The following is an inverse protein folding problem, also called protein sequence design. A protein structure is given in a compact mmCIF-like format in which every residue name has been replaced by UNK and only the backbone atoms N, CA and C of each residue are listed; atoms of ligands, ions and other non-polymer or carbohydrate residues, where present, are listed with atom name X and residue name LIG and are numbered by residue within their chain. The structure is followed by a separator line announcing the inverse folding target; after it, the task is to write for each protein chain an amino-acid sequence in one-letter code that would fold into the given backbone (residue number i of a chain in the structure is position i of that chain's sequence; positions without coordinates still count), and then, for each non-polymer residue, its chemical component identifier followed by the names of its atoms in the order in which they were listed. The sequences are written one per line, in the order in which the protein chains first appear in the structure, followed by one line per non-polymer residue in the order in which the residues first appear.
data_IF_036668256001
#
_entry.id   IF_036668256001
#
_cell.length_a   1.000
_cell.length_b   1.000
_cell.length_c   1.000
_cell.angle_alpha   90.00
_cell.angle_beta   90.00
_cell.angle_gamma   90.00
#
_symmetry.space_group_name_H-M   'P 1'
#
loop_
_entity.id
_entity.type
_entity.pdbx_description
1 polymer ?
#
# COMPACT_ATOMS: atom_id res chain seq x y z
N UNK A 1 -23.82 51.61 56.26
CA UNK A 1 -23.80 52.70 56.16
C UNK A 1 -23.11 53.30 54.42
N UNK A 2 -22.76 54.00 53.97
CA UNK A 2 -22.73 54.17 52.80
C UNK A 2 -21.26 54.55 52.40
N UNK A 3 -20.40 53.66 51.66
CA UNK A 3 -19.86 54.51 50.52
C UNK A 3 -19.56 53.55 49.30
N UNK A 4 -20.03 54.33 48.29
CA UNK A 4 -19.90 53.92 46.95
C UNK A 4 -18.25 53.61 46.11
N UNK A 5 -18.57 53.26 44.77
CA UNK A 5 -18.12 53.43 43.42
C UNK A 5 -16.76 53.34 42.95
N UNK A 6 -16.15 52.39 42.54
CA UNK A 6 -15.90 52.63 40.79
C UNK A 6 -15.16 51.35 40.42
N UNK A 7 -15.57 51.23 38.95
CA UNK A 7 -15.62 50.28 38.45
C UNK A 7 -14.28 51.11 37.41
N UNK A 8 -13.29 50.79 37.54
CA UNK A 8 -12.45 50.81 36.08
C UNK A 8 -11.60 49.91 35.08
N UNK A 9 -11.43 49.94 33.59
CA UNK A 9 -10.97 49.04 32.96
C UNK A 9 -9.89 49.42 32.65
N UNK A 10 -9.23 48.30 32.04
CA UNK A 10 -7.11 48.10 31.82
C UNK A 10 -6.27 47.72 32.39
N UNK A 11 -5.66 47.16 31.99
CA UNK A 11 -4.40 46.48 31.88
C UNK A 11 -4.66 44.72 32.37
N UNK A 12 -4.54 43.68 30.98
CA UNK A 12 -3.79 42.98 30.23
C UNK A 12 -2.38 42.54 30.92
N UNK A 13 -2.84 41.34 30.98
CA UNK A 13 -1.41 40.29 30.91
C UNK A 13 -0.51 40.50 32.20
N UNK A 14 -1.09 39.18 33.08
CA UNK A 14 0.46 38.37 33.88
C UNK A 14 0.69 37.14 32.79
N UNK A 15 2.18 37.05 32.71
CA UNK A 15 2.68 35.89 32.04
C UNK A 15 3.59 35.35 33.24
N UNK A 16 2.99 34.06 33.41
CA UNK A 16 3.86 33.03 34.59
C UNK A 16 4.05 31.45 33.78
N UNK A 17 5.22 31.50 33.51
CA UNK A 17 5.36 30.45 32.50
C UNK A 17 4.96 29.08 32.98
N UNK A 18 4.66 27.82 32.67
CA UNK A 18 5.23 26.47 33.65
C UNK A 18 5.78 25.91 32.20
N UNK A 19 7.06 25.12 32.15
CA UNK A 19 7.23 24.40 31.17
C UNK A 19 6.92 22.68 30.91
N UNK A 20 6.09 22.51 30.44
CA UNK A 20 5.57 21.14 30.20
C UNK A 20 6.36 21.02 29.08
N UNK A 21 7.25 19.99 29.33
CA UNK A 21 7.79 19.16 28.29
C UNK A 21 6.86 18.33 27.44
N UNK A 22 6.76 18.96 25.92
CA UNK A 22 5.35 18.24 25.23
C UNK A 22 6.32 17.21 24.46
N UNK A 23 6.17 16.04 24.37
CA UNK A 23 6.12 15.17 23.51
C UNK A 23 5.80 15.66 22.00
N UNK A 24 6.67 15.32 21.36
CA UNK A 24 5.36 16.07 19.54
C UNK A 24 4.62 15.23 19.43
N UNK A 25 3.03 15.22 19.30
CA UNK A 25 2.19 14.76 18.87
C UNK A 25 1.64 15.00 17.17
N UNK A 26 2.34 14.66 16.54
CA UNK A 26 2.41 14.84 15.64
C UNK A 26 0.83 14.03 14.50
N UNK A 27 -0.20 14.34 15.51
CA UNK A 27 -1.66 14.37 14.35
C UNK A 27 -1.51 15.48 13.53
N UNK A 28 -1.24 15.02 12.18
CA UNK A 28 -1.80 16.08 10.65
C UNK A 28 -2.83 15.71 10.87
N UNK A 29 -3.61 16.42 11.18
CA UNK A 29 -5.09 16.89 11.27
C UNK A 29 -5.95 15.81 9.43
N UNK A 30 -6.92 15.19 9.60
CA UNK A 30 -7.14 14.52 8.25
C UNK A 30 -8.02 15.52 7.59
N UNK A 31 -8.18 15.80 6.30
CA UNK A 31 -8.77 16.79 5.63
C UNK A 31 -9.87 15.92 5.28
N UNK A 32 -11.08 16.34 6.23
CA UNK A 32 -12.12 16.52 5.87
C UNK A 32 -12.96 16.64 4.88
N UNK A 33 -13.68 16.06 3.66
CA UNK A 33 -14.26 16.36 2.66
C UNK A 33 -15.55 16.85 3.31
N UNK A 34 -16.56 17.21 2.44
CA UNK A 34 -18.04 17.64 3.32
C UNK A 34 -18.75 16.47 3.08
N UNK A 35 -18.23 15.33 2.37
CA UNK A 35 -19.08 14.67 2.43
C UNK A 35 -18.77 13.69 3.69
N UNK A 36 -18.40 13.85 5.27
CA UNK A 36 -17.85 13.82 6.38
C UNK A 36 -17.33 11.80 6.12
N UNK A 37 -16.37 12.26 5.74
CA UNK A 37 -14.95 10.85 5.18
C UNK A 37 -14.08 11.37 6.06
N UNK A 38 -13.35 11.17 6.61
CA UNK A 38 -11.74 11.20 7.15
C UNK A 38 -10.93 10.37 5.98
N UNK A 39 -10.03 11.46 5.39
CA UNK A 39 -8.75 10.31 3.93
C UNK A 39 -7.54 10.45 4.60
N UNK A 40 -7.10 9.82 4.44
CA UNK A 40 -5.72 8.95 5.38
C UNK A 40 -4.92 8.61 4.02
N UNK A 41 -3.71 9.08 3.60
CA UNK A 41 -2.94 8.77 2.73
C UNK A 41 -1.73 7.84 3.44
N UNK A 42 -1.66 6.31 2.33
CA UNK A 42 -1.28 5.23 2.80
C UNK A 42 0.54 5.90 2.58
N UNK A 43 0.88 6.71 2.29
CA UNK A 43 2.24 7.50 1.87
C UNK A 43 2.48 7.27 3.53
N UNK A 44 1.30 8.09 4.93
CA UNK A 44 1.30 8.58 5.78
C UNK A 44 1.91 7.68 7.00
N UNK A 45 1.95 6.63 6.76
CA UNK A 45 2.86 4.86 7.65
C UNK A 45 3.16 4.11 6.71
N UNK A 46 3.38 4.20 5.12
CA UNK A 46 4.21 3.12 4.63
C UNK A 46 3.27 1.68 3.47
N UNK A 47 3.63 1.74 2.72
CA UNK A 47 3.57 0.40 1.65
C UNK A 47 4.17 -0.63 2.15
N UNK A 48 4.17 -2.00 2.90
CA UNK A 48 4.35 -3.10 2.67
C UNK A 48 4.67 -3.70 1.16
N UNK A 49 5.91 -4.19 1.30
CA UNK A 49 6.31 -5.07 -0.29
C UNK A 49 6.83 -3.90 -0.77
N UNK A 50 7.80 -3.30 -0.60
CA UNK A 50 8.73 -2.11 -1.12
C UNK A 50 10.25 -2.66 -0.70
N UNK A 51 11.19 -2.96 -1.94
CA UNK A 51 12.21 -3.30 -1.69
C UNK A 51 13.16 -2.18 -1.50
N UNK A 52 13.05 -1.06 -2.30
CA UNK A 52 14.02 -0.02 -2.38
C UNK A 52 13.40 1.26 -1.95
N UNK A 53 13.95 2.31 -0.99
CA UNK A 53 13.36 3.54 -0.86
C UNK A 53 14.05 5.04 -1.73
N UNK A 54 14.89 4.91 -2.79
CA UNK A 54 14.95 5.45 -4.00
C UNK A 54 14.17 5.07 -5.59
N UNK A 55 13.31 5.18 -5.12
CA UNK A 55 12.64 4.81 -6.21
C UNK A 55 12.28 5.93 -7.30
N UNK A 56 11.85 6.07 -8.49
CA UNK A 56 11.80 6.92 -9.20
C UNK A 56 10.12 7.72 -8.60
N UNK A 57 9.25 6.56 -8.65
CA UNK A 57 7.58 7.00 -7.86
C UNK A 57 7.69 5.99 -6.83
N UNK A 58 7.15 6.27 -6.02
CA UNK A 58 6.79 5.95 -4.19
C UNK A 58 6.20 4.22 -4.33
N UNK A 59 5.28 3.90 -5.80
CA UNK A 59 5.38 2.49 -5.47
C UNK A 59 5.99 1.76 -6.36
N UNK A 60 7.14 2.27 -6.72
CA UNK A 60 7.88 1.10 -7.81
C UNK A 60 8.72 0.21 -7.31
N UNK A 61 8.84 -1.20 -7.89
CA UNK A 61 9.64 -2.05 -7.50
C UNK A 61 11.38 -1.98 -7.89
N UNK A 62 11.90 -1.51 -8.21
CA UNK A 62 13.41 -0.90 -8.54
C UNK A 62 13.68 0.17 -8.13
N UNK A 63 14.89 0.27 -7.75
CA UNK A 63 15.00 1.92 -7.27
C UNK A 63 15.68 2.72 -8.44
N UNK A 64 15.51 4.49 -8.82
CA UNK A 64 15.38 4.96 -10.05
C UNK A 64 17.26 4.45 -10.61
N UNK A 65 17.85 4.40 -9.72
CA UNK A 65 19.35 3.67 -10.43
C UNK A 65 19.52 2.84 -11.38
N UNK A 66 18.37 1.83 -11.23
CA UNK A 66 17.89 0.99 -12.32
C UNK A 66 17.80 1.27 -13.59
N UNK A 67 17.01 2.57 -13.77
CA UNK A 67 16.77 3.06 -15.10
C UNK A 67 17.77 2.93 -16.00
N UNK A 68 18.01 2.64 -17.51
CA UNK A 68 18.74 2.56 -18.26
C UNK A 68 19.90 1.22 -18.08
N UNK A 69 19.65 0.73 -16.93
CA UNK A 69 21.10 -0.15 -16.42
C UNK A 69 20.28 -1.91 -16.58
N UNK A 70 19.16 -1.96 -16.24
CA UNK A 70 18.05 -3.09 -16.37
C UNK A 70 17.13 -3.04 -17.89
N UNK A 71 17.30 -3.29 -18.67
CA UNK A 71 16.44 -3.76 -19.63
C UNK A 71 15.25 -2.87 -19.88
N UNK A 72 14.77 -2.08 -20.66
CA UNK A 72 13.27 -1.19 -21.00
C UNK A 72 12.40 -1.84 -20.52
N UNK A 73 12.23 -3.30 -20.77
CA UNK A 73 10.79 -4.08 -20.28
C UNK A 73 10.86 -4.39 -19.06
N UNK A 74 12.17 -4.63 -18.16
CA UNK A 74 12.33 -4.45 -16.77
C UNK A 74 11.58 -3.33 -16.20
N UNK A 75 12.46 -2.17 -16.65
CA UNK A 75 12.39 -1.06 -15.90
C UNK A 75 10.74 -0.83 -16.33
N UNK A 76 10.13 -0.73 -17.25
CA UNK A 76 8.84 -0.28 -17.26
C UNK A 76 7.77 -1.48 -16.80
N UNK A 77 8.12 -2.72 -16.50
CA UNK A 77 7.73 -3.61 -15.72
C UNK A 77 7.71 -3.46 -14.17
N UNK A 78 9.06 -2.82 -13.99
CA UNK A 78 9.13 -2.46 -12.24
C UNK A 78 8.44 -1.25 -11.64
N UNK A 79 7.97 -0.52 -12.61
CA UNK A 79 6.80 0.51 -12.43
C UNK A 79 4.99 0.48 -11.46
N UNK A 80 4.52 -1.31 -11.86
CA UNK A 80 3.79 -1.90 -11.43
C UNK A 80 4.24 -1.76 -9.98
N UNK A 81 3.00 -1.83 -9.23
CA UNK A 81 2.50 -1.99 -7.77
C UNK A 81 2.53 -3.48 -6.89
N UNK A 82 2.82 -5.03 -7.90
CA UNK A 82 2.23 -5.93 -7.39
C UNK A 82 2.93 -6.26 -6.01
N UNK A 83 2.11 -6.99 -5.68
CA UNK A 83 3.06 -7.60 -4.47
C UNK A 83 2.86 -6.62 -2.89
N UNK A 84 2.60 -5.71 -3.34
CA UNK A 84 2.71 -4.34 -2.42
C UNK A 84 1.18 -4.69 -1.44
N UNK A 85 0.73 -4.08 -0.28
CA UNK A 85 0.26 -4.02 0.71
C UNK A 85 0.00 -2.98 1.71
N UNK A 86 -1.24 -2.60 1.80
CA UNK A 86 -1.10 -1.33 2.96
C UNK A 86 -1.93 -1.92 4.11
N UNK A 87 -1.36 -1.42 5.56
CA UNK A 87 -2.62 -2.58 6.61
C UNK A 87 -2.64 -0.95 7.54
N UNK A 88 -4.03 -1.06 8.34
CA UNK A 88 -4.64 -0.14 9.31
C UNK A 88 -5.83 -0.80 9.93
N UNK A 89 -6.15 -0.29 11.12
CA UNK A 89 -7.65 -0.67 11.95
C UNK A 89 -8.65 0.00 11.82
N UNK A 90 -9.81 -0.25 11.92
CA UNK A 90 -11.07 1.00 11.85
C UNK A 90 -12.28 -0.66 12.37
N UNK A 91 -12.89 0.56 13.00
CA UNK A 91 -14.18 0.10 13.58
C UNK A 91 -15.29 0.88 11.88
N UNK A 92 -15.36 1.36 11.67
CA UNK A 92 -15.80 1.78 10.22
C UNK A 92 -16.62 0.69 9.88
N UNK A 93 -17.47 0.81 9.25
CA UNK A 93 -18.51 -0.38 8.73
C UNK A 93 -18.90 0.21 7.27
N UNK A 94 -17.94 1.29 6.94
CA UNK A 94 -17.85 1.72 5.34
C UNK A 94 -16.07 1.82 4.90
N UNK A 95 -15.99 1.24 4.08
CA UNK A 95 -14.68 1.96 3.94
C UNK A 95 -14.80 2.31 2.13
N UNK A 96 -14.07 3.24 2.05
CA UNK A 96 -13.79 4.59 0.53
C UNK A 96 -12.24 3.86 0.18
N UNK A 97 -12.09 3.81 -1.08
CA UNK A 97 -10.49 4.52 -1.66
C UNK A 97 -10.81 5.42 -2.43
N UNK A 98 -9.69 6.55 -2.60
CA UNK A 98 -9.40 7.34 -3.07
C UNK A 98 -8.08 7.15 -3.74
N UNK A 99 -8.09 6.49 -5.24
CA UNK A 99 -6.88 6.18 -5.94
C UNK A 99 -6.97 6.14 -7.69
N UNK A 100 -5.33 6.09 -7.71
CA UNK A 100 -4.68 6.29 -9.20
C UNK A 100 -4.22 5.11 -9.91
N UNK A 101 -4.67 4.91 -11.14
CA UNK A 101 -3.48 4.24 -11.98
C UNK A 101 -2.07 4.75 -12.75
N UNK A 102 -1.74 4.48 -12.88
CA UNK A 102 -0.31 5.20 -13.82
C UNK A 102 -0.38 4.52 -15.98
N UNK A 103 -1.15 3.81 -15.86
CA UNK A 103 -1.69 3.74 -17.11
C UNK A 103 -3.33 3.77 -17.00
N UNK A 104 -4.04 3.77 -18.22
CA UNK A 104 -5.33 4.10 -18.74
C UNK A 104 -5.51 2.40 -18.78
N UNK A 105 -4.78 1.62 -18.97
CA UNK A 105 -5.22 0.26 -19.66
C UNK A 105 -5.01 -0.54 -18.52
N UNK A 106 -6.74 -0.63 -18.27
CA UNK A 106 -7.31 -1.16 -17.15
C UNK A 106 -7.09 -2.92 -16.71
N UNK A 107 -6.98 -3.39 -17.69
CA UNK A 107 -7.51 -4.78 -17.85
C UNK A 107 -6.38 -5.25 -19.25
N UNK A 108 -6.13 -6.72 -19.44
CA UNK A 108 -5.44 -7.38 -20.40
C UNK A 108 -6.42 -8.20 -20.84
N UNK A 109 -6.33 -8.97 -22.60
CA UNK A 109 -7.21 -10.04 -22.76
C UNK A 109 -7.26 -11.22 -22.38
N UNK A 110 -6.59 -11.42 -21.63
CA UNK A 110 -6.46 -12.40 -20.64
C UNK A 110 -6.26 -12.33 -19.28
N UNK A 111 -7.05 -11.48 -18.72
CA UNK A 111 -6.90 -10.85 -17.13
C UNK A 111 -7.44 -9.80 -16.96
N UNK A 112 -8.51 -10.33 -15.55
CA UNK A 112 -9.58 -8.78 -15.37
C UNK A 112 -8.54 -7.61 -15.17
N UNK A 113 -9.87 -6.27 -15.32
CA UNK A 113 -9.44 -5.14 -14.40
C UNK A 113 -9.61 -5.44 -12.92
N UNK A 114 -9.77 -5.93 -12.16
CA UNK A 114 -9.56 -6.15 -10.99
C UNK A 114 -8.02 -6.81 -10.73
N UNK A 115 -7.85 -7.92 -11.35
CA UNK A 115 -6.48 -8.44 -11.42
C UNK A 115 -4.93 -7.21 -11.56
N UNK A 116 -5.92 -6.48 -12.83
CA UNK A 116 -5.21 -5.75 -13.61
C UNK A 116 -4.24 -4.46 -12.65
N UNK A 117 -5.53 -3.88 -12.36
CA UNK A 117 -5.47 -2.42 -11.93
C UNK A 117 -6.47 -2.16 -10.46
N UNK A 118 -6.79 -3.62 -10.21
CA UNK A 118 -7.88 -3.43 -9.00
C UNK A 118 -7.30 -3.27 -7.57
N UNK A 119 -8.15 -2.86 -6.63
CA UNK A 119 -7.67 -3.14 -5.06
C UNK A 119 -8.45 -4.18 -4.28
N UNK A 120 -7.59 -5.29 -3.81
CA UNK A 120 -8.48 -6.77 -3.22
C UNK A 120 -8.08 -6.26 -1.74
N UNK A 121 -9.36 -6.22 -0.92
CA UNK A 121 -9.65 -6.23 0.68
C UNK A 121 -9.75 -7.06 1.30
N UNK A 122 -8.87 -7.36 2.33
CA UNK A 122 -8.78 -8.26 3.31
C UNK A 122 -9.14 -7.78 4.65
N UNK A 123 -9.92 -8.51 5.53
CA UNK A 123 -9.89 -8.33 6.88
C UNK A 123 -9.56 -9.46 7.98
N UNK A 124 -8.82 -9.12 9.00
CA UNK A 124 -8.86 -10.35 10.41
C UNK A 124 -10.20 -10.90 10.53
N UNK A 125 -10.67 -12.36 10.65
CA UNK A 125 -11.73 -12.74 11.70
C UNK A 125 -11.34 -12.74 13.37
N UNK A 126 -12.17 -13.04 14.31
CA UNK A 126 -12.36 -13.20 15.59
C UNK A 126 -10.61 -14.32 15.66
N UNK A 127 -10.86 -15.39 14.95
CA UNK A 127 -9.54 -16.05 15.52
C UNK A 127 -8.10 -15.39 14.53
N UNK A 128 -8.02 -14.47 14.38
CA UNK A 128 -6.92 -13.35 14.02
C UNK A 128 -6.44 -13.82 12.00
N UNK A 129 -7.70 -14.45 11.57
CA UNK A 129 -6.97 -14.89 10.31
C UNK A 129 -7.85 -14.19 9.28
N UNK A 130 -6.94 -14.27 8.77
CA UNK A 130 -7.18 -12.96 7.26
C UNK A 130 -8.18 -13.71 6.36
N UNK A 131 -9.25 -13.04 6.07
CA UNK A 131 -10.82 -12.95 5.25
C UNK A 131 -10.61 -12.20 4.42
N UNK A 132 -10.86 -12.74 2.70
CA UNK A 132 -11.37 -11.63 2.02
C UNK A 132 -12.84 -11.35 1.76
N UNK A 133 -12.48 -9.82 1.98
CA UNK A 133 -13.84 -9.08 2.53
C UNK A 133 -14.88 -8.51 0.91
N UNK A 134 -13.41 -7.81 0.03
CA UNK A 134 -14.33 -7.27 -1.24
C UNK A 134 -12.89 -7.09 -2.39
N UNK A 135 -13.35 -6.86 -3.29
CA UNK A 135 -12.63 -6.28 -4.27
C UNK A 135 -13.19 -5.22 -5.31
N UNK A 136 -12.06 -4.12 -5.85
CA UNK A 136 -12.59 -3.25 -6.46
C UNK A 136 -12.17 -3.44 -8.15
N UNK A 137 -13.40 -3.82 -8.78
CA UNK A 137 -13.14 -3.43 -10.73
C UNK A 137 -12.81 -2.19 -10.78
N UNK A 138 -11.93 -1.59 -11.53
CA UNK A 138 -11.29 -0.45 -11.62
C UNK A 138 -12.16 -0.13 -13.02
N UNK A 139 -12.54 1.11 -13.32
CA UNK A 139 -13.07 1.47 -14.72
C UNK A 139 -12.89 3.03 -14.98
N UNK A 140 -12.27 3.49 -14.42
CA UNK A 140 -11.14 4.83 -14.86
C UNK A 140 -9.79 4.88 -14.19
N UNK A 141 -9.11 5.80 -14.50
CA UNK A 141 -7.52 5.75 -14.82
C UNK A 141 -7.30 6.44 -12.92
N UNK A 142 -8.43 7.19 -12.71
CA UNK A 142 -8.24 8.03 -11.06
C UNK A 142 -10.02 7.66 -10.83
N UNK A 143 -9.75 7.27 -9.66
CA UNK A 143 -11.25 6.63 -8.99
C UNK A 143 -11.65 6.96 -7.32
N UNK A 144 -13.14 7.10 -6.76
CA UNK A 144 -13.52 7.22 -5.53
C UNK A 144 -14.08 5.97 -5.37
N UNK A 145 -13.70 4.65 -5.17
CA UNK A 145 -14.69 3.86 -4.64
C UNK A 145 -15.06 3.37 -3.57
N UNK A 146 -15.94 2.55 -3.31
CA UNK A 146 -16.27 2.03 -2.06
C UNK A 146 -15.50 0.90 -2.01
N UNK A 147 -14.34 0.45 -1.30
CA UNK A 147 -14.08 -0.89 -1.28
C UNK A 147 -15.09 -1.62 -0.13
N UNK A 148 -15.92 -1.24 0.91
CA UNK A 148 -16.43 -2.62 1.44
C UNK A 148 -18.04 -1.40 1.92
N UNK A 149 -18.69 -2.04 2.38
CA UNK A 149 -19.81 -1.21 2.88
C UNK A 149 -20.52 -2.62 4.02
N UNK A 150 -21.56 -2.05 4.91
CA UNK A 150 -22.69 -3.13 5.49
C UNK A 150 -21.52 -3.96 5.98
N UNK A 151 -20.36 -3.74 6.35
CA UNK A 151 -19.50 -4.56 7.78
C UNK A 151 -20.08 -4.48 9.00
N UNK A 152 -19.79 -5.72 9.12
CA UNK A 152 -20.53 -5.79 11.01
C UNK A 152 -19.94 -5.07 11.51
N UNK A 153 -20.75 -4.22 13.04
CA UNK A 153 -19.97 -3.72 13.62
C UNK A 153 -18.61 -4.05 14.84
N UNK A 154 -17.86 -3.28 14.63
CA UNK A 154 -16.59 -3.99 15.88
C UNK A 154 -14.88 -3.43 14.98
N UNK A 155 -13.99 -3.82 15.98
CA UNK A 155 -12.53 -3.07 15.31
C UNK A 155 -12.15 -4.17 14.52
N UNK A 156 -11.27 -3.99 13.55
CA UNK A 156 -10.24 -5.46 12.61
C UNK A 156 -9.16 -4.29 11.82
N UNK A 157 -8.50 -5.34 11.94
CA UNK A 157 -7.42 -5.26 10.53
C UNK A 157 -7.72 -5.50 9.39
N UNK A 158 -7.60 -4.42 8.58
CA UNK A 158 -7.54 -4.75 7.26
C UNK A 158 -6.33 -5.01 6.48
N UNK A 159 -6.24 -5.37 5.42
CA UNK A 159 -5.06 -5.24 4.25
C UNK A 159 -5.71 -4.82 3.01
N UNK A 160 -5.31 -4.23 2.23
CA UNK A 160 -5.24 -3.63 0.88
C UNK A 160 -4.58 -4.21 0.12
N UNK A 161 -4.38 -4.99 -0.90
CA UNK A 161 -3.32 -5.51 -1.46
C UNK A 161 -3.49 -4.42 -3.22
N UNK A 162 -2.51 -4.44 -3.38
CA UNK A 162 -2.40 -2.96 -4.86
C UNK A 162 -1.77 -3.70 -6.39
N UNK A 163 -2.57 -2.89 -7.14
CA UNK A 163 -2.25 -3.60 -8.79
C UNK A 163 -1.48 -4.09 -9.04
N UNK A 164 -1.64 -5.68 -9.62
CA UNK A 164 -0.50 -6.40 -10.16
C UNK A 164 0.25 -5.99 -11.70
N UNK A 165 -0.75 -5.70 -12.71
CA UNK A 165 -0.33 -5.23 -13.57
C UNK A 165 -0.32 -3.62 -14.11
N UNK A 166 -0.57 -2.93 -13.30
CA UNK A 166 -0.54 -1.41 -13.44
C UNK A 166 0.21 -0.39 -12.28
N UNK A 167 1.03 0.76 -12.19
CA UNK A 167 1.52 1.14 -11.24
C UNK A 167 0.44 1.87 -10.41
N UNK A 168 0.49 1.98 -9.71
CA UNK A 168 -0.32 3.11 -8.46
C UNK A 168 0.64 4.33 -8.35
N UNK A 169 -0.47 5.15 -8.41
CA UNK A 169 0.22 6.97 -8.55
C UNK A 169 0.01 7.53 -7.22
N UNK A 170 -0.90 7.48 -6.63
CA UNK A 170 -1.96 7.55 -5.25
C UNK A 170 -2.70 6.17 -4.78
N UNK A 171 -2.98 6.15 -3.26
CA UNK A 171 -4.40 5.96 -2.73
C UNK A 171 -4.14 6.49 -1.34
N UNK A 172 -5.54 6.89 -0.85
CA UNK A 172 -6.06 7.08 0.20
C UNK A 172 -7.08 6.27 0.66
N UNK A 173 -7.14 5.74 1.95
CA UNK A 173 -8.29 5.23 2.88
C UNK A 173 -9.32 6.36 3.18
N UNK A 174 -10.23 5.92 3.38
CA UNK A 174 -11.67 6.63 3.60
C UNK A 174 -12.51 5.57 4.44
N UNK A 175 -12.63 6.70 5.63
CA UNK A 175 -13.85 6.34 6.55
C UNK A 175 -14.82 7.31 6.86
N UNK A 176 -15.78 7.15 7.69
CA UNK A 176 -16.80 8.20 8.19
C UNK A 176 -15.74 9.23 9.32
N UNK A 177 -16.12 9.92 9.50
CA UNK A 177 -15.22 10.92 10.23
C UNK A 177 -15.88 10.70 11.87
N UNK A 178 -16.15 9.61 12.26
CA UNK A 178 -16.81 9.16 13.44
C UNK A 178 -16.06 7.75 13.90
N UNK A 179 -15.76 7.61 12.70
CA UNK A 179 -15.39 5.76 12.62
C UNK A 179 -13.45 6.14 12.87
N UNK A 180 -13.12 5.19 14.00
CA UNK A 180 -11.42 5.16 14.11
C UNK A 180 -10.79 4.67 13.33
N UNK A 181 -9.25 5.75 13.50
CA UNK A 181 -8.81 4.74 12.18
C UNK A 181 -7.24 4.86 12.82
N UNK A 182 -6.29 3.72 12.90
CA UNK A 182 -5.19 3.63 13.21
C UNK A 182 -4.06 2.76 11.80
N UNK A 183 -3.06 3.77 11.30
CA UNK A 183 -2.31 3.08 10.40
C UNK A 183 -1.65 2.08 11.22
N UNK A 184 -1.53 0.79 10.31
CA UNK A 184 -0.47 -0.02 11.05
C UNK A 184 0.70 -0.31 9.88
N UNK A 185 1.85 0.29 10.24
CA UNK A 185 2.76 0.74 9.44
C UNK A 185 3.55 -1.22 8.98
N UNK A 186 4.40 -0.82 8.01
CA UNK A 186 4.94 -2.18 7.68
C UNK A 186 5.31 -2.66 8.29
N UNK A 187 5.65 -4.11 8.06
CA UNK A 187 6.49 -5.21 8.95
C UNK A 187 7.70 -5.28 8.67
N UNK A 188 8.95 -4.90 9.83
CA UNK A 188 10.07 -4.97 9.46
C UNK A 188 10.58 -6.50 9.59
N UNK A 189 10.03 -7.41 9.53
CA UNK A 189 10.70 -8.93 9.23
C UNK A 189 11.30 -9.23 7.75
N UNK A 190 12.21 -9.55 7.75
CA UNK A 190 12.91 -9.80 6.51
C UNK A 190 12.56 -10.26 5.89
N UNK A 191 12.03 -9.81 4.70
CA UNK A 191 10.53 -10.44 3.45
C UNK A 191 11.23 -12.19 2.96
N UNK A 192 10.13 -12.22 2.49
CA UNK A 192 10.59 -13.37 0.93
C UNK A 192 10.97 -12.43 -0.20
N UNK A 193 11.58 -12.74 -1.05
CA UNK A 193 12.22 -11.74 -2.37
C UNK A 193 11.35 -12.98 -3.05
N UNK A 194 10.89 -12.81 -3.99
CA UNK A 194 10.40 -13.64 -5.20
C UNK A 194 10.90 -12.55 -6.64
N UNK A 195 11.82 -13.28 -6.95
CA UNK A 195 12.17 -13.39 -8.43
C UNK A 195 11.96 -14.15 -9.29
N UNK A 196 11.37 -13.73 -10.50
CA UNK A 196 10.43 -14.53 -11.21
C UNK A 196 10.04 -13.51 -12.99
N UNK A 197 9.02 -14.53 -13.49
CA UNK A 197 8.18 -14.29 -14.62
C UNK A 197 7.01 -13.78 -14.53
N UNK A 198 6.09 -13.58 -15.57
CA UNK A 198 4.74 -13.25 -15.45
C UNK A 198 3.89 -14.20 -14.21
N UNK A 199 4.32 -15.16 -14.14
CA UNK A 199 3.47 -16.47 -12.97
C UNK A 199 3.61 -15.18 -11.54
N UNK A 200 4.99 -15.30 -11.24
CA UNK A 200 5.40 -14.81 -9.98
C UNK A 200 4.87 -13.31 -10.16
N UNK A 201 4.66 -12.29 -11.44
CA UNK A 201 4.16 -11.35 -11.30
C UNK A 201 2.97 -10.96 -11.15
N UNK A 202 1.88 -12.14 -11.18
CA UNK A 202 0.31 -12.05 -10.79
C UNK A 202 -0.27 -12.83 -12.15
N UNK A 203 0.52 -12.96 -13.46
CA UNK A 203 -0.67 -13.23 -14.76
C UNK A 203 -1.00 -14.96 -14.43
N UNK A 204 -2.61 -15.31 -14.36
CA UNK A 204 -3.45 -14.29 -15.01
C UNK A 204 -4.39 -14.37 -13.53
N UNK A 205 -3.99 -14.15 -12.59
CA UNK A 205 -4.74 -14.29 -10.95
C UNK A 205 -6.30 -13.12 -11.01
N UNK A 206 -6.82 -13.41 -10.41
CA UNK A 206 -8.51 -12.66 -10.59
C UNK A 206 -8.49 -11.44 -9.75
N UNK A 207 -7.27 -11.14 -9.16
CA UNK A 207 -7.16 -10.25 -7.98
C UNK A 207 -6.21 -10.09 -6.76
N UNK A 208 -5.82 -8.82 -6.72
CA UNK A 208 -4.09 -8.33 -6.06
C UNK A 208 -3.84 -9.21 -5.29
N UNK A 209 -4.73 -10.07 -4.34
CA UNK A 209 -4.08 -10.86 -2.71
C UNK A 209 -3.88 -12.32 -3.25
N UNK A 210 -3.98 -12.56 -4.97
CA UNK A 210 -4.15 -14.29 -4.84
C UNK A 210 -2.77 -14.40 -6.25
N UNK A 211 -1.85 -13.73 -6.44
CA UNK A 211 -0.93 -14.43 -6.85
C UNK A 211 0.19 -15.70 -5.78
N UNK A 212 0.92 -16.24 -6.32
CA UNK A 212 1.49 -17.21 -5.05
C UNK A 212 2.20 -15.86 -4.50
N UNK A 213 2.93 -15.59 -4.33
CA UNK A 213 3.96 -14.40 -4.01
C UNK A 213 2.78 -14.03 -2.62
N UNK A 214 1.79 -13.37 -2.75
CA UNK A 214 0.87 -12.63 -1.95
C UNK A 214 0.30 -13.96 -0.59
N UNK A 215 0.03 -15.08 -1.52
CA UNK A 215 -0.77 -16.12 -0.49
C UNK A 215 0.30 -16.68 0.15
N UNK A 216 1.54 -16.64 -0.16
CA UNK A 216 2.67 -17.44 0.76
C UNK A 216 2.81 -16.55 1.95
N UNK A 217 3.30 -15.24 1.69
CA UNK A 217 3.00 -13.82 2.66
C UNK A 217 1.81 -13.54 3.59
N UNK A 218 0.81 -14.23 3.30
CA UNK A 218 -0.08 -13.85 4.65
C UNK A 218 -0.55 -15.39 5.14
N UNK A 219 -0.37 -16.55 4.68
CA UNK A 219 0.16 -18.01 5.17
C UNK A 219 1.50 -18.16 6.49
N UNK A 220 2.68 -17.25 5.63
CA UNK A 220 3.87 -17.29 6.52
C UNK A 220 4.02 -16.20 7.12
N UNK A 221 3.12 -15.43 7.48
CA UNK A 221 2.70 -14.08 8.22
C UNK A 221 4.67 -13.33 7.91
N UNK A 222 5.10 -13.16 6.44
CA UNK A 222 5.89 -12.39 6.92
C UNK A 222 5.75 -11.21 5.27
N UNK A 223 6.33 -10.56 5.33
CA UNK A 223 6.36 -9.36 4.35
C UNK A 223 6.90 -9.78 2.92
N UNK A 224 6.67 -9.82 1.87
CA UNK A 224 7.12 -10.10 0.90
C UNK A 224 7.52 -9.10 -0.37
N UNK A 225 8.42 -9.46 -1.46
CA UNK A 225 8.89 -8.56 -1.80
C UNK A 225 8.65 -9.31 -3.13
N UNK A 226 7.92 -9.14 -4.28
CA UNK A 226 7.23 -9.60 -5.41
C UNK A 226 8.12 -8.90 -6.86
N UNK A 227 9.24 -9.05 -7.07
CA UNK A 227 10.30 -8.82 -8.35
C UNK A 227 9.65 -9.94 -9.30
N UNK A 228 8.61 -10.18 -9.76
CA UNK A 228 8.23 -10.80 -11.21
C UNK A 228 8.07 -9.73 -12.13
N UNK A 229 8.84 -10.21 -13.70
CA UNK A 229 8.81 -9.80 -14.59
C UNK A 229 8.14 -10.47 -15.83
N UNK A 230 6.97 -9.96 -16.11
CA UNK A 230 6.40 -10.43 -16.88
C UNK A 230 6.82 -10.96 -18.30
N UNK A 231 7.39 -12.16 -18.78
CA UNK A 231 8.29 -12.02 -20.52
C UNK A 231 9.92 -11.99 -20.20
N UNK A 232 10.24 -11.28 -18.65
CA UNK A 232 11.14 -11.05 -18.50
C UNK A 232 12.14 -11.00 -17.55
N UNK A 233 11.51 -11.95 -16.86
CA UNK A 233 12.78 -12.60 -15.15
C UNK A 233 13.39 -13.96 -16.10
N UNK A 234 14.75 -13.48 -16.43
CA UNK A 234 15.43 -14.25 -17.08
C UNK A 234 16.76 -14.48 -16.57
N UNK A 235 17.06 -14.89 -15.09
CA UNK A 235 18.35 -14.37 -14.30
C UNK A 235 19.42 -13.57 -15.22
N UNK A 236 19.20 -11.88 -14.95
CA UNK A 236 19.95 -11.29 -15.58
C UNK A 236 20.48 -10.55 -14.95
N UNK A 237 21.92 -10.30 -14.80
CA UNK A 237 22.60 -10.08 -13.69
C UNK A 237 23.04 -8.41 -13.57
N UNK A 238 21.92 -8.29 -14.51
CA UNK A 238 21.78 -6.45 -14.12
C UNK A 238 21.06 -6.08 -13.11
N UNK A 239 19.80 -7.48 -12.95
CA UNK A 239 18.85 -7.30 -11.97
C UNK A 239 19.29 -8.07 -10.85
N UNK A 240 20.01 -8.75 -10.57
CA UNK A 240 20.64 -9.46 -9.76
C UNK A 240 21.63 -8.81 -9.02
N UNK A 241 21.85 -7.82 -9.46
CA UNK A 241 22.79 -6.93 -8.86
C UNK A 241 22.24 -6.00 -7.79
N UNK A 242 20.79 -5.51 -8.17
CA UNK A 242 19.88 -4.78 -7.01
C UNK A 242 19.10 -5.79 -6.20
N UNK A 243 19.37 -7.26 -6.60
CA UNK A 243 18.98 -8.07 -5.98
C UNK A 243 19.63 -8.09 -4.64
N UNK A 244 21.25 -8.39 -4.51
CA UNK A 244 21.92 -8.54 -4.05
C UNK A 244 21.88 -7.68 -2.95
N UNK A 245 21.58 -6.99 -2.71
CA UNK A 245 21.07 -5.33 -2.15
C UNK A 245 20.25 -5.07 -1.12
N UNK A 246 19.31 -5.87 -1.19
CA UNK A 246 18.61 -6.89 -0.47
C UNK A 246 18.68 -7.51 0.96
N UNK A 247 18.16 -7.68 1.89
CA UNK A 247 18.40 -8.16 3.34
C UNK A 247 16.94 -9.34 3.23
N UNK A 248 16.74 -10.25 2.58
CA UNK A 248 15.27 -11.06 2.88
C UNK A 248 15.71 -12.27 3.47
N UNK A 249 14.99 -12.87 4.20
CA UNK A 249 14.92 -14.14 4.68
C UNK A 249 15.34 -15.47 3.47
N UNK A 250 14.86 -15.21 2.67
CA UNK A 250 14.83 -16.06 2.00
C UNK A 250 14.57 -15.67 0.23
N UNK A 251 15.36 -15.87 -1.04
CA UNK A 251 15.28 -16.12 -2.14
C UNK A 251 14.32 -16.45 -2.93
N UNK A 252 13.57 -16.52 -3.24
CA UNK A 252 12.86 -17.86 -4.24
C UNK A 252 12.89 -17.21 -5.81
N UNK A 253 13.83 -17.94 -6.65
CA UNK A 253 13.72 -17.66 -7.67
C UNK A 253 12.96 -18.50 -8.72
N UNK A 254 12.27 -18.16 -9.66
CA UNK A 254 11.55 -18.87 -10.36
C UNK A 254 11.16 -18.33 -11.47
N UNK A 255 12.37 -18.28 -12.65
CA UNK A 255 12.58 -17.57 -14.16
C UNK A 255 12.36 -18.51 -15.41
N UNK A 256 12.67 -19.62 -14.94
CA UNK A 256 12.77 -20.70 -16.46
C UNK A 256 11.73 -21.02 -16.91
N UNK A 257 10.35 -20.43 -16.73
CA UNK A 257 9.85 -20.13 -18.17
C UNK A 257 10.12 -19.08 -18.99
N UNK A 258 10.92 -18.06 -18.71
CA UNK A 258 11.17 -16.79 -19.87
C UNK A 258 12.59 -17.69 -20.15
N UNK A 259 13.20 -19.08 -19.80
CA UNK A 259 14.92 -19.21 -19.81
C UNK A 259 14.66 -20.01 -21.18
N UNK A 260 15.68 -19.98 -22.07
CA UNK A 260 15.92 -20.97 -22.94
C UNK A 260 16.84 -22.22 -22.61
N UNK A 261 16.79 -22.91 -23.02
CA UNK A 261 18.20 -24.22 -22.56
C UNK A 261 20.01 -23.60 -22.68
N UNK A 262 19.87 -23.05 -23.44
CA UNK A 262 20.96 -22.17 -23.66
C UNK A 262 21.64 -21.44 -22.70
N UNK A 263 20.64 -20.48 -22.27
CA UNK A 263 20.77 -19.70 -20.92
C UNK A 263 20.76 -19.51 -19.75
N UNK A 264 20.64 -21.38 -19.99
CA UNK A 264 21.24 -22.12 -18.45
C UNK A 264 22.44 -22.35 -17.90
#
# INVERSE_FOLDING_TARGET
MIKDMRLQRRGFLAATGIAALGLPQLLRASQQDGDGISWHDVRDWGVEGRGFEDTEKYFDRLPARAKGVVRDAVWGLSRHSSGMLVRFRTNATKIHADYAVTSPNLAMPHMPATGVSGLDLYATDTEGKWRWVSVVRPDAQAMKPVLASELNPGTRDYAVYLPLYNGTEYLKIGVPADATFEPIAPRKEKPIVFYGTSITHGACASRPGMPHPSILGRRLNRPVLNLGFSGNGRMEAEVGQFLCELDPAVFVIDCLPNIGAAEV
#
